data_IF_804696591870
#
_entry.id   IF_804696591870
#
_cell.length_a   1.000
_cell.length_b   1.000
_cell.length_c   1.000
_cell.angle_alpha   90.00
_cell.angle_beta   90.00
_cell.angle_gamma   90.00
#
_symmetry.space_group_name_H-M   'P 1'
#
loop_
_entity.id
_entity.type
_entity.pdbx_description
1 polymer ?
#
# COMPACT_ATOMS: atom_id res chain seq x y z
N UNK A 1 -0.95 6.24 14.01
CA UNK A 1 0.15 6.35 13.45
C UNK A 1 0.40 6.22 11.61
N UNK A 2 1.70 6.58 11.25
CA UNK A 2 1.51 6.77 9.96
C UNK A 2 3.37 5.67 9.27
N UNK A 3 2.71 4.70 8.29
CA UNK A 3 3.68 3.85 7.68
C UNK A 3 3.74 4.22 6.44
N UNK A 4 4.97 4.68 5.40
CA UNK A 4 5.40 4.70 4.12
C UNK A 4 5.83 3.48 2.99
N UNK A 5 4.85 3.13 2.29
CA UNK A 5 4.96 1.72 1.79
C UNK A 5 5.94 1.88 0.41
N UNK A 6 6.48 1.23 -0.29
CA UNK A 6 6.33 1.16 -1.45
C UNK A 6 5.32 -0.31 -2.38
N UNK A 7 4.52 0.13 -2.67
CA UNK A 7 3.92 -1.64 -3.34
C UNK A 7 4.44 -1.57 -5.13
N UNK A 8 4.34 -2.72 -4.95
CA UNK A 8 4.91 -3.00 -6.85
C UNK A 8 4.10 -4.35 -6.67
N UNK A 9 3.07 -3.84 -8.01
CA UNK A 9 1.98 -4.64 -8.62
C UNK A 9 2.36 -5.76 -9.31
N UNK A 10 1.97 -6.93 -9.53
CA UNK A 10 1.89 -7.94 -11.00
C UNK A 10 0.83 -7.14 -11.55
N UNK A 11 0.98 -7.25 -12.94
CA UNK A 11 0.24 -6.83 -14.18
C UNK A 11 -0.91 -7.34 -14.03
N UNK A 12 -1.44 -8.37 -13.27
CA UNK A 12 -2.64 -8.95 -13.27
C UNK A 12 -3.63 -8.28 -12.35
N UNK A 13 -3.32 -7.43 -11.33
CA UNK A 13 -3.85 -6.71 -10.49
C UNK A 13 -3.60 -5.07 -10.65
N UNK A 14 -2.73 -4.65 -11.85
CA UNK A 14 -2.99 -3.58 -12.25
C UNK A 14 -4.50 -2.73 -12.03
N UNK A 15 -5.54 -3.82 -12.81
CA UNK A 15 -6.86 -3.24 -12.71
C UNK A 15 -7.53 -3.44 -11.51
N UNK A 16 -6.93 -3.78 -10.55
CA UNK A 16 -7.99 -4.58 -9.94
C UNK A 16 -8.06 -3.42 -8.16
N UNK A 17 -9.14 -3.22 -7.81
CA UNK A 17 -9.09 -2.16 -6.58
C UNK A 17 -8.52 -2.34 -5.37
N UNK A 18 -7.25 -3.40 -5.09
CA UNK A 18 -6.89 -3.43 -4.60
C UNK A 18 -6.66 -3.12 -3.06
N UNK A 19 -6.23 -1.59 -3.17
CA UNK A 19 -5.97 -0.74 -2.30
C UNK A 19 -7.26 0.25 -1.71
N UNK A 20 -8.05 0.21 -2.50
CA UNK A 20 -9.42 0.68 -1.84
C UNK A 20 -10.04 -0.43 -0.97
N UNK A 21 -9.72 -1.99 -1.21
CA UNK A 21 -10.08 -2.87 -0.41
C UNK A 21 -9.98 -2.68 0.90
N UNK A 22 -8.39 -3.13 0.66
CA UNK A 22 -7.45 -3.12 1.68
C UNK A 22 -7.88 -1.89 2.50
N UNK A 23 -7.79 -0.34 2.13
CA UNK A 23 -8.66 0.47 3.10
C UNK A 23 -9.69 0.48 3.64
N UNK A 24 -10.61 0.23 2.82
CA UNK A 24 -12.05 -0.03 3.64
C UNK A 24 -12.12 -1.19 4.66
N UNK A 25 -11.46 -2.58 4.28
CA UNK A 25 -11.51 -3.99 5.27
C UNK A 25 -10.70 -3.32 6.54
N UNK A 26 -9.93 -2.95 6.27
CA UNK A 26 -8.96 -2.48 7.65
C UNK A 26 -8.98 -0.94 8.28
N UNK A 27 -9.61 -0.38 7.85
CA UNK A 27 -10.05 1.23 7.82
C UNK A 27 -8.40 1.68 8.58
N UNK A 28 -7.72 1.58 7.14
CA UNK A 28 -6.36 2.39 6.70
C UNK A 28 -6.85 3.56 5.59
N UNK A 29 -6.16 4.53 6.28
CA UNK A 29 -6.50 5.91 5.30
C UNK A 29 -5.03 5.53 4.19
N UNK A 30 -4.89 5.25 2.98
CA UNK A 30 -4.41 5.45 1.82
C UNK A 30 -3.80 6.81 1.90
N UNK A 31 -2.40 7.63 1.50
CA UNK A 31 -2.32 8.97 0.73
C UNK A 31 -1.34 8.26 -0.28
N UNK A 32 -1.64 9.05 -1.28
CA UNK A 32 -0.88 8.60 -2.50
C UNK A 32 0.68 9.86 -2.43
N UNK A 33 1.87 9.32 -2.05
CA UNK A 33 3.23 10.38 -2.31
C UNK A 33 3.41 10.17 -3.73
N UNK A 34 3.88 9.35 -4.65
CA UNK A 34 4.28 8.57 -5.49
C UNK A 34 3.75 7.96 -6.10
N UNK A 35 3.29 7.68 -7.78
CA UNK A 35 2.37 6.87 -8.76
C UNK A 35 2.89 6.54 -9.69
N UNK A 36 3.22 5.73 -10.41
CA UNK A 36 3.59 5.14 -11.95
C UNK A 36 2.67 3.94 -12.45
N UNK A 37 1.72 4.36 -12.89
CA UNK A 37 0.93 3.37 -13.62
C UNK A 37 0.24 3.48 -14.87
N UNK A 38 0.62 2.26 -15.63
CA UNK A 38 0.37 1.83 -16.88
C UNK A 38 -0.16 0.57 -17.14
N UNK A 39 -0.60 0.08 -18.25
CA UNK A 39 -1.07 -1.26 -18.49
C UNK A 39 -0.36 -2.16 -18.20
N UNK A 40 1.04 -2.20 -17.78
CA UNK A 40 1.95 -3.02 -17.44
C UNK A 40 3.22 -2.92 -16.98
N UNK A 41 3.32 -1.59 -15.95
CA UNK A 41 3.71 -1.08 -14.67
C UNK A 41 3.06 -0.98 -13.94
N UNK A 42 3.09 -1.17 -12.24
CA UNK A 42 2.10 -0.48 -11.17
C UNK A 42 3.00 -0.72 -10.39
N UNK A 43 3.84 0.85 -10.05
CA UNK A 43 4.66 0.74 -9.00
C UNK A 43 3.85 2.38 -7.79
N UNK A 44 4.16 2.14 -6.76
CA UNK A 44 3.14 3.57 -5.77
C UNK A 44 4.25 3.56 -4.61
N UNK A 45 4.26 4.91 -4.06
CA UNK A 45 4.71 5.26 -3.03
C UNK A 45 3.57 5.23 -2.13
N UNK A 46 2.79 5.15 -1.04
CA UNK A 46 1.58 5.41 -0.32
C UNK A 46 2.11 5.50 1.53
N UNK A 47 1.73 6.87 1.89
CA UNK A 47 1.86 6.63 3.15
C UNK A 47 0.39 6.65 3.70
N UNK A 48 0.42 4.99 4.62
CA UNK A 48 -0.49 4.88 5.21
C UNK A 48 -1.18 4.91 6.54
N UNK A 49 -2.28 6.03 6.97
CA UNK A 49 -2.44 6.26 8.42
C UNK A 49 -3.81 5.18 8.94
N UNK A 50 -3.12 4.41 10.21
CA UNK A 50 -3.92 3.84 10.74
C UNK A 50 -3.81 3.36 12.53
N UNK A 51 -4.62 2.72 12.87
CA UNK A 51 -4.25 1.76 13.93
C UNK A 51 -2.63 0.90 14.03
N UNK A 52 -1.62 0.37 14.56
CA UNK A 52 -0.99 -0.30 14.00
C UNK A 52 -1.50 -1.91 14.04
N UNK A 53 -2.57 -2.49 14.87
CA UNK A 53 -2.89 -3.73 14.43
C UNK A 53 -3.41 -3.50 12.99
N UNK A 54 -4.50 -2.29 12.06
CA UNK A 54 -5.06 -2.30 11.26
C UNK A 54 -3.85 -1.95 10.22
N UNK A 55 -2.62 -1.11 10.42
CA UNK A 55 -1.86 -1.42 9.37
C UNK A 55 -0.81 -2.67 8.94
N UNK A 56 -0.71 -3.78 9.88
CA UNK A 56 -0.22 -4.75 10.10
C UNK A 56 -1.15 -5.63 9.07
N UNK A 57 -2.32 -5.71 9.42
CA UNK A 57 -3.31 -6.55 8.80
C UNK A 57 -3.76 -5.85 7.43
N UNK A 58 -3.48 -4.67 6.89
CA UNK A 58 -3.52 -3.70 5.80
C UNK A 58 -2.88 -4.54 4.83
N UNK A 59 -1.12 -4.09 5.13
CA UNK A 59 -0.21 -4.62 4.83
C UNK A 59 0.00 -5.79 4.24
N UNK A 60 -0.55 -6.73 5.17
CA UNK A 60 -0.53 -8.24 5.58
C UNK A 60 -1.13 -8.56 4.16
N UNK A 61 -2.41 -8.10 4.24
CA UNK A 61 -3.47 -8.50 3.06
C UNK A 61 -2.87 -8.25 1.42
N UNK A 62 -2.32 -7.11 1.53
CA UNK A 62 -1.52 -6.23 0.21
C UNK A 62 -0.56 -7.77 -0.06
N UNK A 63 0.41 -8.22 0.54
CA UNK A 63 1.07 -9.21 0.44
C UNK A 63 0.79 -10.51 0.45
N UNK A 64 -0.35 -10.60 0.94
CA UNK A 64 -1.22 -12.03 0.74
C UNK A 64 -1.65 -12.10 -0.68
N UNK A 65 -1.78 -10.82 -1.15
CA UNK A 65 -2.54 -11.14 -2.47
C UNK A 65 -1.23 -10.84 -3.59
N UNK A 66 -0.38 -10.96 -3.45
CA UNK A 66 0.84 -11.06 -4.38
C UNK A 66 1.38 -9.52 -4.63
N UNK A 67 1.02 -8.85 -4.08
CA UNK A 67 1.67 -7.70 -3.95
C UNK A 67 3.28 -7.27 -3.42
N UNK A 68 3.81 -6.99 -4.23
CA UNK A 68 5.47 -6.28 -3.31
C UNK A 68 4.86 -5.53 -2.24
N UNK A 69 5.65 -5.43 -1.47
CA UNK A 69 5.42 -4.17 -0.07
C UNK A 69 6.93 -3.99 0.40
N UNK A 70 7.48 -3.12 0.48
CA UNK A 70 8.52 -2.90 0.82
C UNK A 70 8.57 -1.44 1.97
N UNK A 71 8.93 -1.70 2.67
CA UNK A 71 8.63 -0.56 4.03
C UNK A 71 9.92 0.41 3.51
N UNK A 72 9.27 1.80 3.36
CA UNK A 72 10.07 2.77 3.08
C UNK A 72 11.02 2.91 4.36
N UNK A 73 12.15 2.45 4.78
CA UNK A 73 12.70 3.17 6.03
C UNK A 73 13.07 5.00 5.98
N UNK A 74 12.55 5.55 6.36
CA UNK A 74 12.52 7.02 5.39
C UNK A 74 12.02 7.92 6.58
N UNK A 75 11.07 7.98 6.96
CA UNK A 75 10.29 9.17 7.37
C UNK A 75 9.78 8.81 8.74
N UNK A 76 10.64 8.74 9.46
CA UNK A 76 10.21 9.52 10.93
C UNK A 76 10.86 10.71 11.04
N UNK A 77 10.54 11.72 10.83
CA UNK A 77 10.37 13.28 10.83
C UNK A 77 9.65 13.62 11.62
N UNK A 78 10.02 13.54 13.02
CA UNK A 78 9.38 14.13 14.36
C UNK A 78 7.88 15.28 13.70
#
# INVERSE_FOLDING_TARGET
>A
MKRQVKLTFPQHLIKEPVIFTMAKKYNVMPNIRRARVTETVGEMVLELEGTEKNLDKGIKSLKDQGIDVELVQGDVIE
#
